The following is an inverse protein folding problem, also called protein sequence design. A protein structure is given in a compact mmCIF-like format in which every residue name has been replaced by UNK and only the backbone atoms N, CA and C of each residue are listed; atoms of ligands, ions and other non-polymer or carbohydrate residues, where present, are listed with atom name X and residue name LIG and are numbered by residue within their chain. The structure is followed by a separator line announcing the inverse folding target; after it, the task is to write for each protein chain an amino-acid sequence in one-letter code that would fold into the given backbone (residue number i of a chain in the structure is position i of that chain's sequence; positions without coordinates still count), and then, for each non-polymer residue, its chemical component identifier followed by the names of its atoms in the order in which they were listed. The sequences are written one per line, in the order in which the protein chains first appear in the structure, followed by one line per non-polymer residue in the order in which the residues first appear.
data_IF_885335463156
#
_entry.id   IF_885335463156
#
_cell.length_a   1.000
_cell.length_b   1.000
_cell.length_c   1.000
_cell.angle_alpha   90.00
_cell.angle_beta   90.00
_cell.angle_gamma   90.00
#
_symmetry.space_group_name_H-M   'P 1'
#
loop_
_entity.id
_entity.type
_entity.pdbx_description
1 polymer ?
#
# COMPACT_ATOMS: atom_id res chain seq x y z
N UNK A 1 25.06 -12.16 7.99
CA UNK A 1 26.05 -12.54 7.60
C UNK A 1 26.94 -11.61 8.18
N UNK A 2 28.42 -11.59 8.53
CA UNK A 2 29.38 -10.54 8.83
C UNK A 2 30.52 -11.05 7.87
N UNK A 3 30.77 -9.72 7.25
CA UNK A 3 32.13 -9.75 6.66
C UNK A 3 33.01 -9.73 7.67
N UNK A 4 34.25 -10.48 7.24
CA UNK A 4 35.30 -10.62 8.64
C UNK A 4 36.78 -10.08 8.16
N UNK A 5 36.90 -9.65 7.03
CA UNK A 5 37.87 -9.11 6.37
C UNK A 5 37.41 -8.53 4.76
N UNK A 6 37.89 -7.97 4.55
CA UNK A 6 38.38 -6.71 3.18
C UNK A 6 39.94 -6.76 2.65
N UNK A 7 40.26 -7.43 1.82
CA UNK A 7 41.71 -7.47 1.51
C UNK A 7 41.35 -7.20 0.05
N UNK A 8 42.21 -5.24 0.47
CA UNK A 8 41.85 -4.85 -0.62
C UNK A 8 43.79 -5.36 -1.51
N UNK A 9 44.28 -5.85 -2.99
CA UNK A 9 44.83 -5.63 -3.55
C UNK A 9 44.82 -4.76 -4.84
N UNK A 10 46.31 -3.58 -4.65
CA UNK A 10 46.15 -2.59 -5.76
C UNK A 10 47.55 -3.13 -6.85
N UNK A 11 47.11 -3.67 -7.74
CA UNK A 11 48.18 -3.98 -8.56
C UNK A 11 48.67 -2.42 -9.54
N UNK A 12 49.72 -2.31 -9.38
CA UNK A 12 50.24 -0.53 -10.22
C UNK A 12 50.74 -1.59 -11.74
N UNK A 13 50.75 -1.38 -12.50
CA UNK A 13 51.25 -1.46 -14.00
C UNK A 13 51.73 0.01 -14.37
N UNK A 14 53.38 0.15 -14.29
CA UNK A 14 53.78 1.64 -14.86
C UNK A 14 54.35 0.97 -16.56
N UNK A 15 54.10 1.63 -17.60
CA UNK A 15 54.21 1.64 -18.83
C UNK A 15 55.04 2.84 -19.28
N UNK A 16 55.97 3.00 -19.74
CA UNK A 16 56.61 3.96 -20.06
C UNK A 16 56.58 4.11 -21.78
N UNK A 17 56.32 5.36 -22.66
CA UNK A 17 56.38 5.65 -24.01
C UNK A 17 57.01 6.03 -23.93
N UNK A 18 57.77 5.80 -25.42
CA UNK A 18 59.14 7.33 -25.71
C UNK A 18 58.15 8.36 -26.01
N UNK A 19 58.48 9.95 -25.63
CA UNK A 19 57.81 10.83 -26.45
C UNK A 19 56.85 11.99 -25.69
N UNK A 20 56.89 12.65 -24.69
CA UNK A 20 55.94 13.83 -24.29
C UNK A 20 54.89 13.41 -23.31
N UNK A 21 55.14 13.60 -22.43
CA UNK A 21 54.16 14.15 -21.05
C UNK A 21 52.60 13.76 -20.75
N UNK A 22 52.46 12.34 -21.38
CA UNK A 22 51.58 11.63 -20.77
C UNK A 22 51.62 10.43 -19.91
N UNK A 23 51.29 10.39 -18.50
CA UNK A 23 51.03 9.08 -17.95
C UNK A 23 49.74 8.77 -17.46
N UNK A 24 49.35 7.99 -17.94
CA UNK A 24 48.05 7.07 -17.91
C UNK A 24 48.17 5.98 -16.46
N UNK A 25 47.44 6.62 -16.04
CA UNK A 25 47.69 5.48 -14.57
C UNK A 25 46.44 4.53 -14.36
N UNK A 26 46.95 3.00 -14.84
CA UNK A 26 45.62 2.38 -14.78
C UNK A 26 45.53 1.54 -13.84
N UNK A 27 44.58 2.18 -12.54
CA UNK A 27 44.62 0.98 -11.36
C UNK A 27 43.14 0.20 -11.78
N UNK A 28 43.86 -1.02 -11.98
CA UNK A 28 42.57 -2.08 -11.40
C UNK A 28 42.68 -2.26 -9.73
N UNK A 29 41.59 -2.29 -9.56
CA UNK A 29 41.26 -2.51 -8.19
C UNK A 29 40.49 -4.05 -7.82
N UNK A 30 41.23 -4.95 -7.41
CA UNK A 30 40.69 -6.14 -6.91
C UNK A 30 39.76 -6.18 -5.62
N UNK A 31 38.52 -6.51 -5.39
CA UNK A 31 38.29 -6.25 -4.18
C UNK A 31 37.77 -8.00 -3.99
N UNK A 32 38.34 -8.73 -3.15
CA UNK A 32 38.34 -10.18 -2.81
C UNK A 32 38.10 -10.16 -1.39
N UNK A 33 35.95 -10.44 -1.33
CA UNK A 33 35.68 -10.41 -0.31
C UNK A 33 35.27 -11.84 -0.05
N UNK A 34 35.78 -12.51 1.42
CA UNK A 34 35.94 -13.66 1.80
C UNK A 34 34.10 -13.73 2.25
N UNK A 35 33.45 -14.74 2.03
CA UNK A 35 32.73 -14.96 3.00
C UNK A 35 32.80 -16.05 3.81
N UNK A 36 32.01 -16.14 5.35
CA UNK A 36 32.63 -17.17 5.70
C UNK A 36 30.59 -17.83 6.00
N UNK A 37 30.36 -18.50 5.74
CA UNK A 37 29.31 -18.65 6.42
C UNK A 37 28.90 -20.28 6.80
N UNK A 38 28.91 -19.51 8.65
CA UNK A 38 28.47 -20.62 9.48
C UNK A 38 27.70 -21.14 9.43
N UNK A 39 27.10 -22.56 9.34
CA UNK A 39 26.16 -23.61 9.32
C UNK A 39 26.72 -24.37 10.22
N UNK A 40 26.70 -24.86 11.71
CA UNK A 40 26.48 -26.11 11.64
C UNK A 40 25.97 -27.32 11.39
N UNK A 41 26.44 -27.62 10.17
CA UNK A 41 26.10 -29.72 9.84
C UNK A 41 27.45 -29.81 8.93
N UNK A 42 27.72 -31.73 9.22
CA UNK A 42 28.81 -31.62 8.67
C UNK A 42 29.13 -31.67 7.41
N UNK A 43 30.85 -32.01 7.50
CA UNK A 43 31.54 -32.21 5.36
C UNK A 43 30.60 -32.22 4.33
N UNK A 44 31.68 -30.82 3.90
CA UNK A 44 31.62 -30.75 2.40
C UNK A 44 32.17 -28.98 2.58
N UNK A 45 33.09 -28.78 1.92
CA UNK A 45 33.75 -27.57 1.94
C UNK A 45 33.20 -27.16 0.65
N UNK A 46 32.18 -26.11 -0.10
CA UNK A 46 32.56 -25.48 -1.11
C UNK A 46 32.36 -23.69 -1.35
N UNK A 47 33.86 -23.04 -1.33
CA UNK A 47 33.87 -22.19 -1.53
C UNK A 47 33.80 -21.24 -3.15
N UNK A 48 32.62 -20.33 -3.30
CA UNK A 48 32.00 -19.77 -4.43
C UNK A 48 32.56 -17.91 -4.01
N UNK A 49 33.74 -17.73 -5.00
CA UNK A 49 34.02 -16.57 -4.97
C UNK A 49 33.55 -15.54 -5.91
N UNK A 50 32.64 -13.95 -5.68
CA UNK A 50 32.23 -13.46 -6.79
C UNK A 50 33.72 -12.00 -6.85
N UNK A 51 33.57 -12.02 -8.09
CA UNK A 51 34.58 -11.20 -8.43
C UNK A 51 33.93 -9.31 -9.18
N UNK A 52 33.95 -8.45 -8.55
CA UNK A 52 33.28 -7.23 -9.32
C UNK A 52 34.61 -6.46 -9.70
N UNK A 53 34.24 -6.62 -11.03
CA UNK A 53 35.92 -5.46 -11.78
C UNK A 53 35.44 -3.89 -12.19
N UNK A 54 35.25 -2.97 -11.40
CA UNK A 54 35.21 -1.36 -11.88
C UNK A 54 36.60 -0.42 -12.22
N UNK A 55 36.60 -0.01 -13.15
CA UNK A 55 37.77 1.07 -13.51
C UNK A 55 37.07 2.50 -13.40
N UNK A 56 38.14 3.19 -12.61
CA UNK A 56 38.09 4.48 -12.70
C UNK A 56 39.45 5.17 -13.06
N UNK A 57 39.17 6.20 -14.14
CA UNK A 57 40.05 6.93 -14.88
C UNK A 57 40.45 8.55 -14.11
N UNK A 58 40.87 8.65 -13.59
CA UNK A 58 41.46 9.86 -12.98
C UNK A 58 42.70 10.67 -14.02
N UNK A 59 42.48 12.09 -15.09
CA UNK A 59 43.71 12.53 -16.04
C UNK A 59 43.71 13.74 -14.76
N UNK A 60 45.14 13.47 -14.11
CA UNK A 60 45.94 14.51 -13.55
C UNK A 60 46.97 15.32 -14.71
N UNK A 61 46.87 16.83 -14.92
CA UNK A 61 47.43 17.55 -15.56
C UNK A 61 49.15 17.34 -14.91
N UNK A 62 49.97 17.33 -15.68
CA UNK A 62 51.39 17.29 -14.68
C UNK A 62 52.21 18.49 -14.35
N UNK A 63 51.38 19.46 -13.46
CA UNK A 63 51.89 20.86 -13.44
C UNK A 63 51.74 21.06 -12.05
N UNK A 64 50.81 20.33 -11.45
CA UNK A 64 50.79 20.31 -9.90
C UNK A 64 51.50 19.38 -9.16
N UNK A 65 52.21 20.09 -7.86
CA UNK A 65 53.18 19.35 -7.01
C UNK A 65 52.36 17.94 -6.67
N UNK A 66 53.35 17.21 -6.23
CA UNK A 66 52.80 15.93 -5.68
C UNK A 66 52.59 15.73 -4.26
N UNK A 67 52.60 16.99 -3.71
CA UNK A 67 51.87 17.55 -2.62
C UNK A 67 50.46 17.57 -2.57
N UNK A 68 49.62 18.00 -3.51
CA UNK A 68 48.26 18.79 -3.46
C UNK A 68 47.32 17.32 -4.07
N UNK A 69 48.17 16.25 -5.02
CA UNK A 69 47.79 14.70 -5.41
C UNK A 69 47.78 13.95 -3.99
N UNK A 70 48.94 13.98 -3.23
CA UNK A 70 48.59 13.71 -1.74
C UNK A 70 47.36 13.92 -0.75
N UNK A 71 47.37 15.28 -0.60
CA UNK A 71 46.11 16.03 -0.16
C UNK A 71 44.87 15.54 -0.46
N UNK A 72 44.84 15.53 -2.14
CA UNK A 72 43.31 15.22 -2.18
C UNK A 72 42.86 13.56 -2.09
N UNK A 73 43.85 12.97 -1.99
CA UNK A 73 44.01 11.27 -1.69
C UNK A 73 43.44 11.47 -0.17
N UNK A 74 44.00 12.00 1.02
CA UNK A 74 43.79 12.29 2.09
C UNK A 74 42.53 12.51 2.52
N UNK A 75 41.95 13.37 1.22
CA UNK A 75 40.52 14.23 1.40
C UNK A 75 39.55 13.02 1.30
N UNK A 76 39.88 12.60 0.01
CA UNK A 76 38.77 11.16 -0.40
C UNK A 76 38.57 10.07 0.62
N UNK A 77 40.16 9.65 1.51
CA UNK A 77 40.35 9.11 2.76
C UNK A 77 39.44 9.13 3.83
N UNK A 78 39.29 10.76 4.08
CA UNK A 78 38.63 11.28 4.85
C UNK A 78 36.88 11.20 4.77
N UNK A 79 37.02 11.46 3.52
CA UNK A 79 35.34 11.07 3.19
C UNK A 79 34.84 9.29 3.68
N UNK A 80 35.94 8.76 3.50
CA UNK A 80 35.16 7.13 3.03
C UNK A 80 35.18 6.53 5.17
N UNK A 81 35.71 7.27 5.68
CA UNK A 81 35.56 6.97 7.03
C UNK A 81 34.49 7.67 8.28
N UNK A 82 33.61 8.33 7.23
CA UNK A 82 32.12 8.79 8.36
C UNK A 82 30.85 8.52 7.63
N UNK A 83 30.89 7.15 6.98
CA UNK A 83 29.78 6.52 6.66
C UNK A 83 29.72 5.71 8.22
N UNK A 84 29.22 6.50 8.66
CA UNK A 84 28.68 5.71 10.05
C UNK A 84 26.84 6.48 9.51
N UNK A 85 26.05 5.34 8.81
CA UNK A 85 24.88 5.53 8.54
C UNK A 85 24.36 6.35 10.12
N UNK A 86 24.06 7.60 9.98
CA UNK A 86 23.60 8.49 11.12
C UNK A 86 21.96 7.76 10.93
N UNK A 87 21.18 7.28 12.32
CA UNK A 87 19.74 6.92 11.79
C UNK A 87 19.07 8.09 11.63
N UNK A 88 18.83 7.86 10.10
CA UNK A 88 17.86 8.95 9.37
C UNK A 88 16.54 9.07 10.68
N UNK A 89 16.30 10.36 11.19
CA UNK A 89 15.37 10.25 12.12
C UNK A 89 14.01 10.54 11.43
N UNK A 90 14.27 10.36 10.13
CA UNK A 90 12.76 10.71 9.20
C UNK A 90 13.32 9.96 7.81
N UNK A 91 12.62 10.59 6.96
CA UNK A 91 12.70 10.87 5.36
C UNK A 91 13.32 11.85 4.96
N UNK A 92 13.87 11.37 4.16
CA UNK A 92 14.17 13.00 2.57
C UNK A 92 14.26 12.47 1.45
N UNK A 93 13.00 12.38 0.35
CA UNK A 93 13.12 12.23 -0.93
C UNK A 93 13.58 13.90 -1.96
N UNK A 94 14.53 13.11 -2.40
CA UNK A 94 15.38 14.09 -3.65
C UNK A 94 14.48 13.87 -4.57
N UNK A 95 13.67 14.65 -5.33
CA UNK A 95 13.81 14.15 -6.97
C UNK A 95 13.50 15.52 -7.85
N UNK A 96 13.23 14.55 -9.16
CA UNK A 96 13.10 15.54 -10.59
C UNK A 96 11.42 15.10 -11.25
N UNK A 97 10.83 16.02 -11.43
CA UNK A 97 9.88 16.13 -12.53
C UNK A 97 10.67 17.10 -14.08
N UNK A 98 10.40 15.95 -15.08
CA UNK A 98 10.18 16.63 -16.28
C UNK A 98 9.10 17.19 -16.44
N UNK A 99 9.62 18.31 -17.08
CA UNK A 99 8.27 18.83 -17.86
C UNK A 99 7.28 19.98 -16.71
N UNK A 100 7.76 19.85 -15.65
CA UNK A 100 6.99 21.42 -15.00
C UNK A 100 7.76 22.50 -15.23
N UNK A 101 6.63 23.56 -15.00
CA UNK A 101 7.27 24.89 -14.69
C UNK A 101 8.04 25.06 -13.10
N UNK A 102 9.16 26.34 -13.60
CA UNK A 102 9.48 26.48 -11.88
C UNK A 102 8.19 27.04 -10.96
N UNK A 103 8.29 26.31 -9.64
CA UNK A 103 6.69 26.86 -9.03
C UNK A 103 5.98 25.94 -8.85
N UNK A 104 6.10 24.70 -9.67
CA UNK A 104 4.79 23.63 -9.19
C UNK A 104 5.57 22.81 -8.86
N UNK A 105 3.80 22.91 -7.89
CA UNK A 105 3.19 22.12 -6.34
C UNK A 105 3.53 20.90 -6.45
N UNK A 106 4.69 20.40 -6.10
CA UNK A 106 5.04 18.94 -5.34
C UNK A 106 4.00 18.58 -4.15
N UNK A 107 3.30 17.92 -3.98
CA UNK A 107 2.76 17.03 -2.43
C UNK A 107 3.31 15.38 -2.42
N UNK A 108 3.23 15.22 -1.24
CA UNK A 108 3.43 13.93 -0.74
C UNK A 108 2.32 13.79 0.24
N UNK A 109 1.54 12.39 -0.39
CA UNK A 109 -0.14 12.22 0.41
C UNK A 109 0.03 10.74 1.16
N UNK A 110 -0.36 10.82 2.31
CA UNK A 110 -0.45 9.81 3.00
C UNK A 110 -2.01 9.04 1.88
N UNK A 111 -2.14 7.80 1.73
CA UNK A 111 -2.98 7.08 0.86
C UNK A 111 -3.86 7.12 2.16
N UNK A 112 -3.79 6.42 3.27
CA UNK A 112 -4.46 5.89 4.12
C UNK A 112 -5.48 6.82 4.87
N UNK A 113 -4.33 7.52 5.28
CA UNK A 113 -4.61 8.86 6.17
C UNK A 113 -5.28 10.12 5.97
N UNK A 114 -5.40 9.91 4.14
CA UNK A 114 -5.35 10.92 3.30
C UNK A 114 -5.13 12.37 3.15
N UNK A 115 -3.94 12.25 4.28
CA UNK A 115 -3.18 13.81 4.97
C UNK A 115 -1.72 13.81 4.44
N UNK A 116 -1.79 15.24 4.05
CA UNK A 116 -0.25 15.94 3.40
C UNK A 116 0.66 15.48 4.18
N UNK A 117 1.69 15.05 3.92
CA UNK A 117 2.89 14.49 4.86
C UNK A 117 3.51 15.92 4.34
N UNK A 118 4.43 16.24 3.62
CA UNK A 118 4.90 17.46 3.27
C UNK A 118 5.04 17.57 1.81
N UNK A 119 4.64 19.36 1.42
CA UNK A 119 4.88 19.94 -0.10
C UNK A 119 6.05 20.56 -0.03
N UNK A 120 6.50 20.72 -1.32
CA UNK A 120 7.58 21.81 -2.14
C UNK A 120 6.94 22.19 -3.37
N UNK A 121 7.88 23.10 -4.10
CA UNK A 121 7.64 24.00 -5.04
C UNK A 121 8.86 22.90 -6.05
N UNK A 122 8.92 22.70 -7.25
CA UNK A 122 9.94 22.53 -8.51
C UNK A 122 10.87 24.36 -8.44
N UNK A 123 11.78 23.75 -9.02
CA UNK A 123 13.30 24.67 -9.51
C UNK A 123 14.00 23.31 -10.41
N UNK A 124 13.69 24.12 -11.73
CA UNK A 124 14.22 23.16 -12.74
C UNK A 124 13.76 21.83 -12.55
N UNK A 125 12.18 21.50 -12.43
CA UNK A 125 11.65 20.40 -11.77
C UNK A 125 12.75 18.95 -10.83
N UNK A 126 13.26 19.93 -9.95
CA UNK A 126 14.13 19.26 -8.44
C UNK A 126 12.82 19.82 -7.57
N UNK A 127 13.08 19.01 -6.75
CA UNK A 127 12.28 19.23 -5.43
C UNK A 127 12.91 18.42 -4.39
N UNK A 128 12.52 18.73 -3.09
CA UNK A 128 13.01 17.94 -1.79
C UNK A 128 11.60 17.94 -1.10
N UNK A 129 11.38 16.32 -0.40
CA UNK A 129 10.50 16.72 0.72
C UNK A 129 11.22 15.87 1.62
N UNK A 130 10.45 16.14 2.88
CA UNK A 130 10.97 15.45 3.94
C UNK A 130 9.75 15.72 5.10
N UNK A 131 10.00 14.55 5.84
CA UNK A 131 9.34 14.52 7.31
C UNK A 131 9.68 13.61 7.56
N UNK A 132 8.31 12.63 8.81
CA UNK A 132 8.62 11.30 9.36
C UNK A 132 7.69 10.66 8.96
N UNK A 133 7.49 9.12 9.07
CA UNK A 133 6.57 8.31 9.06
C UNK A 133 6.71 7.19 10.25
N UNK A 134 5.73 7.24 10.98
CA UNK A 134 5.69 6.13 12.48
C UNK A 134 5.86 4.45 11.71
N UNK A 135 5.74 4.51 10.72
CA UNK A 135 5.80 3.09 9.73
C UNK A 135 5.86 3.40 8.62
N UNK A 136 6.75 2.58 7.55
CA UNK A 136 6.59 2.62 5.88
C UNK A 136 5.05 2.36 5.89
N UNK A 137 4.83 3.28 4.97
CA UNK A 137 3.40 3.75 4.25
C UNK A 137 3.20 4.36 2.84
N UNK A 138 2.35 3.83 2.71
CA UNK A 138 1.98 3.83 0.71
C UNK A 138 1.48 5.32 0.47
N UNK A 139 2.31 6.30 0.00
CA UNK A 139 2.30 7.45 -0.35
C UNK A 139 1.82 7.61 -2.04
N UNK A 140 1.15 8.95 -2.38
CA UNK A 140 1.36 9.66 -3.65
C UNK A 140 1.72 10.87 -3.54
N UNK A 141 3.24 10.51 -4.52
CA UNK A 141 3.59 12.39 -5.26
C UNK A 141 3.40 12.80 -6.13
N UNK A 142 2.12 13.83 -5.50
CA UNK A 142 1.44 14.59 -6.09
C UNK A 142 1.98 15.97 -7.11
N UNK A 143 2.07 16.14 -8.35
CA UNK A 143 2.30 17.07 -9.00
C UNK A 143 0.82 17.66 -10.55
N UNK A 144 0.26 18.90 -10.32
CA UNK A 144 -0.81 19.13 -11.71
C UNK A 144 -1.53 18.02 -11.74
N UNK A 145 -2.19 17.47 -11.03
CA UNK A 145 -3.02 16.31 -11.60
C UNK A 145 -2.64 15.04 -11.58
N UNK A 146 -1.72 15.15 -11.96
CA UNK A 146 -0.38 13.82 -12.05
C UNK A 146 -0.26 13.03 -10.92
N UNK A 147 0.12 11.84 -10.65
CA UNK A 147 1.04 11.45 -9.59
C UNK A 147 1.69 10.10 -9.57
N UNK A 148 2.22 9.60 -8.64
CA UNK A 148 3.23 8.30 -8.61
C UNK A 148 2.75 7.38 -7.31
N UNK A 149 2.29 6.44 -6.91
CA UNK A 149 2.45 5.59 -5.79
C UNK A 149 4.07 4.98 -5.48
N UNK A 150 4.01 5.45 -4.32
CA UNK A 150 5.53 4.81 -3.58
C UNK A 150 5.04 3.99 -2.13
N UNK A 151 6.45 3.71 -1.48
CA UNK A 151 6.48 3.16 -0.48
C UNK A 151 7.30 3.93 0.41
N UNK A 152 7.11 5.08 1.17
CA UNK A 152 7.74 5.81 2.13
C UNK A 152 8.09 5.11 3.18
N UNK A 153 9.78 5.49 3.40
CA UNK A 153 10.40 5.08 5.02
C UNK A 153 10.90 5.85 5.37
N UNK A 154 11.29 6.20 6.44
CA UNK A 154 12.82 6.67 7.71
C UNK A 154 14.06 6.77 7.02
N UNK A 155 14.05 6.71 5.34
CA UNK A 155 15.48 6.93 5.01
C UNK A 155 16.37 7.94 3.65
N UNK A 156 16.72 7.90 3.50
CA UNK A 156 17.17 9.02 1.89
C UNK A 156 16.72 8.46 0.87
N UNK A 157 15.41 8.79 -0.31
CA UNK A 157 15.21 8.26 -1.15
C UNK A 157 15.44 9.02 -2.21
N UNK A 158 14.74 8.24 -3.94
CA UNK A 158 15.31 9.81 -4.62
C UNK A 158 14.11 9.31 -5.73
N UNK A 159 13.50 10.04 -6.29
CA UNK A 159 12.16 9.92 -6.90
C UNK A 159 12.77 10.60 -8.77
N UNK A 160 12.22 10.14 -9.43
CA UNK A 160 12.61 10.57 -11.03
C UNK A 160 11.52 10.17 -11.70
N UNK A 161 10.85 11.54 -12.70
CA UNK A 161 9.44 11.05 -13.20
C UNK A 161 9.43 12.05 -14.63
N UNK A 162 9.12 11.65 -15.52
CA UNK A 162 7.94 12.62 -16.70
C UNK A 162 6.59 13.31 -16.11
N UNK A 163 6.31 15.05 -16.43
CA UNK A 163 5.05 14.51 -15.51
C UNK A 163 3.68 14.27 -15.94
N UNK A 164 3.66 13.92 -17.39
CA UNK A 164 3.02 13.30 -17.76
C UNK A 164 3.18 11.60 -17.65
N UNK A 165 1.86 11.10 -17.22
CA UNK A 165 1.94 9.41 -16.74
C UNK A 165 2.58 8.80 -15.78
N UNK A 166 2.73 10.23 -15.15
CA UNK A 166 3.72 10.08 -13.46
C UNK A 166 3.59 8.20 -13.05
N UNK A 167 2.61 7.68 -12.74
CA UNK A 167 1.88 6.77 -12.25
C UNK A 167 2.51 5.14 -13.03
N UNK A 168 3.05 5.42 -14.39
CA UNK A 168 3.30 4.72 -15.35
C UNK A 168 5.06 4.68 -15.77
N UNK A 169 5.27 6.01 -15.67
CA UNK A 169 6.66 6.76 -15.61
C UNK A 169 7.43 7.34 -14.68
N UNK A 170 7.34 6.99 -13.57
CA UNK A 170 7.84 6.87 -12.26
C UNK A 170 9.30 5.67 -12.23
N UNK A 171 10.51 6.40 -11.52
CA UNK A 171 11.08 5.93 -10.89
C UNK A 171 11.83 5.98 -9.42
N UNK A 172 11.64 5.53 -8.38
CA UNK A 172 11.73 5.59 -7.00
C UNK A 172 12.69 4.72 -6.77
N UNK A 173 13.55 5.19 -5.81
CA UNK A 173 14.66 4.44 -5.10
C UNK A 173 15.11 4.94 -3.84
N UNK A 174 15.63 3.80 -3.02
CA UNK A 174 16.06 4.17 -1.39
C UNK A 174 15.00 3.23 -0.70
N UNK A 175 15.37 2.45 0.41
CA UNK A 175 14.33 1.86 1.60
C UNK A 175 13.97 0.85 0.75
N UNK A 176 13.95 -0.17 2.09
CA UNK A 176 13.62 -1.85 1.86
C UNK A 176 12.18 -1.96 1.16
N UNK A 177 10.98 -1.26 1.67
CA UNK A 177 9.49 -1.44 0.90
C UNK A 177 10.00 -1.14 -0.31
N UNK A 178 10.30 0.15 -0.54
CA UNK A 178 10.02 0.37 -1.70
C UNK A 178 11.08 -0.22 -3.06
N UNK A 179 12.20 -0.74 -2.34
CA UNK A 179 12.82 -1.61 -3.41
C UNK A 179 11.86 -3.37 -3.46
N UNK A 180 11.29 -3.64 -2.61
CA UNK A 180 10.16 -4.70 -2.95
C UNK A 180 9.10 -4.50 -3.38
N UNK A 181 8.97 -3.22 -3.38
CA UNK A 181 7.56 -2.56 -4.26
C UNK A 181 8.06 -2.77 -5.95
N UNK A 182 9.65 -2.42 -6.25
CA UNK A 182 9.85 -2.62 -7.48
C UNK A 182 10.21 -3.85 -8.34
N UNK A 183 10.59 -4.84 -7.19
CA UNK A 183 10.30 -6.41 -7.33
C UNK A 183 9.04 -7.04 -7.83
N UNK A 184 8.15 -6.67 -7.02
CA UNK A 184 6.77 -7.00 -7.28
C UNK A 184 6.14 -6.41 -8.99
N UNK A 185 6.47 -4.77 -9.08
CA UNK A 185 6.01 -4.54 -10.20
C UNK A 185 6.45 -5.17 -11.14
N UNK A 186 7.73 -5.49 -11.36
CA UNK A 186 8.60 -6.14 -12.49
C UNK A 186 8.01 -7.45 -12.31
N UNK A 187 7.65 -8.41 -11.67
CA UNK A 187 6.94 -9.73 -11.58
C UNK A 187 5.47 -9.70 -12.42
N UNK A 188 5.20 -7.85 -11.76
CA UNK A 188 3.33 -8.34 -12.64
C UNK A 188 3.55 -7.63 -13.91
N UNK A 189 4.63 -6.99 -14.34
CA UNK A 189 4.16 -5.60 -15.32
C UNK A 189 3.97 -6.82 -16.52
N UNK A 190 3.99 -7.66 -17.01
CA UNK A 190 4.01 -8.52 -18.42
C UNK A 190 2.38 -8.77 -18.01
N UNK A 191 1.65 -9.25 -17.17
CA UNK A 191 0.69 -9.45 -16.62
C UNK A 191 -0.54 -8.40 -16.68
N UNK A 192 0.21 -7.11 -16.10
CA UNK A 192 -0.25 -5.90 -16.09
C UNK A 192 -0.84 -5.53 -17.45
N UNK A 193 0.16 -5.60 -18.74
CA UNK A 193 0.00 -5.01 -20.09
C UNK A 193 -1.01 -5.69 -20.60
N UNK A 194 -1.61 -7.12 -20.21
CA UNK A 194 -2.26 -8.20 -20.55
C UNK A 194 -3.59 -7.75 -20.11
N UNK A 195 -3.76 -7.97 -18.28
CA UNK A 195 -5.22 -7.38 -18.00
C UNK A 195 -5.42 -5.90 -18.54
N UNK A 196 -4.78 -5.25 -18.60
CA UNK A 196 -5.01 -3.69 -19.23
C UNK A 196 -5.21 -3.68 -20.20
N UNK A 197 -4.83 -4.40 -21.40
CA UNK A 197 -5.32 -4.85 -22.78
C UNK A 197 -6.50 -5.26 -22.97
N UNK A 198 -6.72 -6.60 -22.46
CA UNK A 198 -8.13 -7.36 -22.50
C UNK A 198 -9.12 -6.37 -21.65
N UNK A 199 -9.03 -5.58 -20.58
CA UNK A 199 -9.54 -5.00 -19.64
C UNK A 199 -10.36 -3.09 -20.95
N UNK A 200 -9.75 -2.73 -21.36
CA UNK A 200 -9.91 -1.54 -22.04
C UNK A 200 -10.78 -2.41 -23.30
N UNK A 201 -10.07 -3.39 -23.78
CA UNK A 201 -10.85 -3.82 -24.88
C UNK A 201 -12.21 -4.31 -24.48
N UNK A 202 -12.37 -4.93 -23.35
CA UNK A 202 -14.24 -5.07 -23.05
C UNK A 202 -14.79 -3.98 -22.49
N UNK A 203 -14.13 -3.10 -21.82
CA UNK A 203 -15.19 -2.16 -21.39
C UNK A 203 -15.10 -0.96 -22.89
N UNK A 204 -14.35 -0.44 -23.37
CA UNK A 204 -14.31 0.09 -24.63
C UNK A 204 -14.87 -0.34 -25.86
N UNK A 205 -15.82 -1.94 -25.67
CA UNK A 205 -16.59 -2.62 -26.70
C UNK A 205 -15.33 -2.74 -27.96
N UNK A 206 -13.87 -2.38 -28.10
CA UNK A 206 -13.14 -2.64 -29.03
C UNK A 206 -13.14 -4.01 -30.04
N UNK A 207 -14.15 -5.33 -29.57
CA UNK A 207 -14.24 -6.55 -30.24
C UNK A 207 -15.39 -6.36 -31.57
N UNK A 208 -15.23 -7.17 -32.59
CA UNK A 208 -15.94 -7.20 -33.89
C UNK A 208 -16.63 -8.56 -33.82
N UNK A 209 -16.50 -9.38 -32.87
CA UNK A 209 -17.96 -10.68 -32.42
C UNK A 209 -17.91 -11.86 -31.08
N UNK A 210 -18.81 -12.11 -31.35
CA UNK A 210 -18.70 -12.46 -29.88
C UNK A 210 -18.47 -13.48 -29.20
N UNK A 211 -17.20 -14.22 -30.49
CA UNK A 211 -15.98 -14.96 -30.12
C UNK A 211 -15.12 -14.47 -29.70
N UNK A 212 -14.31 -12.94 -30.41
CA UNK A 212 -13.67 -12.33 -29.89
C UNK A 212 -13.86 -11.69 -28.43
N UNK A 213 -15.34 -11.77 -27.91
CA UNK A 213 -15.25 -10.67 -26.87
C UNK A 213 -15.11 -12.28 -25.93
N UNK A 214 -15.55 -13.28 -25.96
CA UNK A 214 -15.34 -14.52 -25.31
C UNK A 214 -13.68 -15.34 -24.88
N UNK A 215 -12.43 -14.63 -26.06
CA UNK A 215 -11.43 -14.80 -26.07
C UNK A 215 -11.18 -14.15 -25.16
N UNK A 216 -11.25 -12.46 -25.18
CA UNK A 216 -10.71 -11.42 -24.68
C UNK A 216 -11.68 -11.76 -22.57
N UNK A 217 -12.51 -12.29 -22.50
CA UNK A 217 -12.61 -12.63 -21.08
C UNK A 217 -12.19 -13.52 -20.62
N UNK A 218 -11.53 -14.28 -21.48
CA UNK A 218 -11.00 -15.73 -21.01
C UNK A 218 -9.46 -14.79 -20.65
N UNK A 219 -8.68 -14.29 -21.64
CA UNK A 219 -7.59 -13.63 -21.41
C UNK A 219 -7.55 -12.74 -20.14
N UNK A 220 -8.53 -11.94 -19.78
CA UNK A 220 -8.40 -11.09 -18.80
C UNK A 220 -8.71 -11.75 -17.29
N UNK A 221 -9.63 -13.02 -17.69
CA UNK A 221 -9.45 -13.85 -16.50
C UNK A 221 -8.17 -14.37 -16.24
N UNK A 222 -7.60 -14.77 -17.00
CA UNK A 222 -6.58 -15.71 -16.87
C UNK A 222 -5.49 -14.72 -16.46
N UNK A 223 -4.84 -13.38 -16.77
CA UNK A 223 -3.79 -12.43 -16.42
C UNK A 223 -4.46 -12.06 -15.18
N UNK A 224 -6.18 -11.95 -15.05
CA UNK A 224 -6.16 -11.39 -13.28
C UNK A 224 -5.63 -12.38 -11.97
N UNK A 225 -6.05 -13.57 -12.57
CA UNK A 225 -5.58 -14.89 -11.90
C UNK A 225 -4.24 -14.86 -11.56
N UNK A 226 -3.58 -14.48 -12.58
CA UNK A 226 -1.97 -14.87 -12.23
C UNK A 226 -1.62 -13.75 -11.41
N UNK A 227 -1.95 -12.46 -12.07
CA UNK A 227 -1.19 -11.28 -11.50
C UNK A 227 -1.74 -11.26 -9.59
N UNK A 228 -3.16 -11.68 -9.66
CA UNK A 228 -3.36 -12.13 -8.15
C UNK A 228 -2.62 -13.20 -7.30
N UNK A 229 -2.12 -14.11 -8.32
CA UNK A 229 -1.49 -15.18 -8.01
C UNK A 229 -0.21 -14.68 -7.10
N UNK A 230 0.55 -14.02 -8.56
CA UNK A 230 2.24 -13.42 -7.96
C UNK A 230 2.05 -12.31 -6.98
N UNK A 231 1.01 -11.58 -6.89
CA UNK A 231 0.58 -10.99 -5.47
C UNK A 231 0.92 -11.47 -4.10
N UNK A 232 -0.15 -12.27 -3.97
CA UNK A 232 -0.23 -13.29 -2.37
C UNK A 232 0.92 -14.10 -2.46
N UNK A 233 1.51 -14.60 -3.12
CA UNK A 233 2.76 -15.41 -3.26
C UNK A 233 3.53 -14.61 -2.80
N UNK A 234 4.20 -13.49 -3.16
CA UNK A 234 5.13 -11.98 -3.37
C UNK A 234 4.81 -11.95 -1.64
N UNK A 235 3.70 -11.64 -1.33
CA UNK A 235 3.23 -11.55 0.19
C UNK A 235 3.51 -12.26 1.04
N UNK A 236 3.25 -13.69 1.04
CA UNK A 236 3.50 -14.70 2.08
C UNK A 236 4.99 -14.76 1.57
N UNK A 237 5.97 -14.33 0.61
CA UNK A 237 7.76 -15.01 0.49
C UNK A 237 8.23 -13.51 1.24
N UNK A 238 7.61 -12.89 1.68
CA UNK A 238 8.22 -10.98 2.18
C UNK A 238 7.33 -10.58 3.52
N UNK A 239 6.57 -11.64 4.15
CA UNK A 239 5.60 -11.43 5.52
C UNK A 239 6.22 -10.73 6.81
N UNK A 240 7.79 -10.82 6.73
CA UNK A 240 8.60 -10.36 7.14
C UNK A 240 8.84 -8.79 7.41
N UNK A 241 7.95 -8.07 6.25
CA UNK A 241 7.95 -6.72 5.75
C UNK A 241 6.60 -5.94 5.63
N UNK A 242 6.72 -4.89 5.69
CA UNK A 242 5.60 -4.10 5.89
C UNK A 242 4.32 -4.22 4.72
N UNK A 243 5.07 -3.92 3.62
CA UNK A 243 4.38 -4.70 1.88
C UNK A 243 4.06 -5.93 2.19
N UNK A 244 4.92 -7.08 2.37
CA UNK A 244 4.27 -8.05 2.29
C UNK A 244 2.88 -8.19 3.66
N UNK A 245 3.64 -7.78 4.78
CA UNK A 245 1.98 -7.62 5.78
C UNK A 245 0.80 -7.56 5.23
N UNK A 246 0.93 -6.13 4.47
CA UNK A 246 -0.16 -5.68 3.72
C UNK A 246 -1.03 -6.40 2.61
N UNK A 247 -0.18 -6.97 2.00
CA UNK A 247 -0.87 -7.87 0.80
C UNK A 247 -1.46 -8.54 1.02
N UNK A 248 -1.07 -9.34 2.20
CA UNK A 248 -1.61 -10.58 2.96
C UNK A 248 -2.71 -9.96 3.93
N UNK A 249 -2.93 -9.39 4.45
CA UNK A 249 -3.90 -8.12 5.03
C UNK A 249 -5.29 -8.02 4.01
N UNK A 250 -5.05 -7.16 2.76
CA UNK A 250 -5.82 -7.34 1.84
C UNK A 250 -6.43 -8.42 1.06
N UNK A 251 -5.73 -9.45 1.37
CA UNK A 251 -5.74 -10.77 0.50
C UNK A 251 -6.02 -12.02 1.32
N UNK A 252 -6.35 -11.87 2.33
CA UNK A 252 -6.84 -12.60 3.59
C UNK A 252 -7.43 -13.26 3.38
N UNK A 253 -8.50 -13.00 2.72
CA UNK A 253 -10.47 -14.11 2.00
C UNK A 253 -9.65 -15.17 1.28
N UNK A 254 -8.43 -14.96 0.46
CA UNK A 254 -8.19 -16.53 -0.57
C UNK A 254 -7.36 -16.88 0.82
N UNK A 255 -6.99 -16.97 1.89
CA UNK A 255 -5.94 -17.87 2.91
C UNK A 255 -6.61 -17.99 3.76
N UNK A 256 -6.57 -19.67 4.01
CA UNK A 256 -7.18 -20.21 5.53
C UNK A 256 -7.02 -19.16 7.11
N UNK A 257 -7.61 -18.93 7.50
CA UNK A 257 -7.76 -18.65 9.38
C UNK A 257 -6.47 -19.21 9.61
N UNK A 258 -6.53 -20.75 9.42
CA UNK A 258 -4.99 -21.39 10.21
C UNK A 258 -3.83 -21.00 9.81
N UNK A 259 -3.67 -20.58 8.30
CA UNK A 259 -2.20 -20.71 7.59
C UNK A 259 -2.45 -19.04 8.06
N UNK A 260 -3.34 -17.77 8.25
CA UNK A 260 -3.17 -16.62 8.75
C UNK A 260 -2.58 -16.99 9.62
N UNK A 261 -3.34 -17.51 10.94
CA UNK A 261 -2.78 -17.22 12.33
C UNK A 261 -0.99 -18.37 12.10
N UNK A 262 -0.53 -19.05 11.84
CA UNK A 262 0.74 -19.20 11.49
C UNK A 262 1.59 -18.10 11.22
N UNK A 263 1.24 -17.78 9.98
CA UNK A 263 2.17 -16.44 9.08
C UNK A 263 2.11 -15.15 10.71
N UNK A 264 0.84 -15.15 11.06
CA UNK A 264 1.08 -13.91 12.00
C UNK A 264 2.03 -14.23 13.50
N UNK A 265 2.36 -15.64 13.76
CA UNK A 265 2.94 -16.02 14.60
C UNK A 265 4.06 -16.10 14.23
N UNK A 266 4.35 -16.19 13.24
CA UNK A 266 6.40 -16.03 12.34
C UNK A 266 6.29 -14.65 11.95
N UNK A 267 5.38 -13.72 12.30
CA UNK A 267 5.77 -11.70 12.20
C UNK A 267 7.19 -12.26 13.05
N UNK A 268 8.06 -11.08 13.00
CA UNK A 268 8.58 -9.75 13.29
C UNK A 268 7.99 -9.24 14.52
N UNK A 269 8.52 -8.94 15.58
CA UNK A 269 7.46 -7.94 16.75
C UNK A 269 7.78 -7.14 16.51
N UNK A 270 8.58 -5.98 15.35
CA UNK A 270 7.95 -4.92 15.12
C UNK A 270 6.86 -4.53 14.10
N UNK A 271 6.46 -5.79 13.49
CA UNK A 271 5.15 -5.60 12.68
C UNK A 271 3.96 -6.55 13.45
N UNK A 272 4.51 -7.15 14.84
CA UNK A 272 3.11 -7.76 15.45
C UNK A 272 1.93 -6.71 16.08
N UNK A 273 3.08 -5.38 16.58
CA UNK A 273 2.01 -4.17 16.99
C UNK A 273 1.24 -3.50 16.04
N UNK A 274 1.52 -3.41 14.66
CA UNK A 274 0.94 -2.85 13.52
C UNK A 274 -0.61 -2.93 13.75
N UNK A 275 -1.20 -1.92 13.17
CA UNK A 275 -2.75 -2.53 13.45
C UNK A 275 -2.82 -3.59 11.72
N UNK A 276 -2.71 -3.57 10.84
CA UNK A 276 -2.92 -4.65 9.99
C UNK A 276 -2.65 -5.95 10.73
N UNK A 277 -1.35 -6.35 11.75
CA UNK A 277 -1.00 -7.35 11.93
C UNK A 277 -2.11 -8.27 13.15
N UNK A 278 -2.59 -6.85 14.23
CA UNK A 278 -3.66 -7.05 14.85
C UNK A 278 -5.22 -7.51 14.39
N UNK A 279 -5.52 -6.83 13.21
CA UNK A 279 -6.67 -7.21 12.18
C UNK A 279 -6.31 -8.33 11.57
N UNK A 280 -5.61 -8.72 11.03
CA UNK A 280 -4.88 -10.11 10.75
C UNK A 280 -5.21 -11.14 11.82
N UNK A 281 -4.52 -11.37 12.85
CA UNK A 281 -5.13 -12.26 14.09
C UNK A 281 -6.28 -12.00 14.25
N UNK A 282 -7.26 -11.10 14.68
CA UNK A 282 -8.50 -10.80 14.82
C UNK A 282 -9.52 -11.69 14.13
N UNK A 283 -9.03 -11.46 12.25
CA UNK A 283 -9.69 -12.14 11.61
C UNK A 283 -9.90 -13.60 11.45
N UNK A 284 -8.27 -14.50 11.82
CA UNK A 284 -8.59 -15.34 12.02
C UNK A 284 -8.38 -15.96 13.29
N UNK A 285 -8.77 -15.49 14.47
CA UNK A 285 -9.22 -16.33 15.47
C UNK A 285 -10.80 -15.93 15.66
N UNK A 286 -11.17 -15.11 15.44
CA UNK A 286 -12.35 -14.57 15.60
C UNK A 286 -13.58 -15.14 14.88
N UNK A 287 -14.63 -15.35 15.64
CA UNK A 287 -16.03 -15.64 14.84
C UNK A 287 -16.19 -13.92 13.81
N UNK A 288 -16.15 -14.68 12.74
CA UNK A 288 -16.91 -13.40 11.98
C UNK A 288 -18.43 -12.88 11.47
N UNK A 289 -18.98 -12.32 11.33
CA UNK A 289 -20.41 -11.77 10.85
C UNK A 289 -20.47 -12.27 9.71
N UNK A 290 -21.68 -13.10 9.59
CA UNK A 290 -21.75 -14.29 8.61
C UNK A 290 -23.93 -14.02 8.43
N UNK A 291 -24.39 -14.45 7.21
CA UNK A 291 -25.61 -14.61 6.99
C UNK A 291 -26.62 -15.49 7.40
N UNK A 292 -27.20 -15.14 8.64
CA UNK A 292 -27.82 -16.72 8.64
C UNK A 292 -27.45 -16.60 10.66
N UNK A 293 -26.66 -15.54 10.57
CA UNK A 293 -26.04 -15.54 12.28
C UNK A 293 -26.26 -14.75 13.46
N UNK A 294 -26.25 -14.68 14.28
CA UNK A 294 -26.66 -13.43 15.03
C UNK A 294 -25.44 -12.20 15.00
N UNK A 295 -25.81 -10.98 14.87
CA UNK A 295 -25.18 -10.07 14.56
C UNK A 295 -23.77 -10.09 15.66
N UNK A 296 -22.90 -9.34 15.58
CA UNK A 296 -21.73 -9.02 16.20
C UNK A 296 -21.74 -8.06 17.03
N UNK A 297 -21.93 -7.54 17.84
CA UNK A 297 -22.65 -5.96 18.88
C UNK A 297 -21.32 -5.57 19.18
N UNK A 298 -21.58 -4.11 18.80
CA UNK A 298 -20.31 -3.25 18.90
C UNK A 298 -20.60 -2.23 19.72
N UNK A 299 -19.74 -1.02 20.45
CA UNK A 299 -19.77 -0.28 21.05
C UNK A 299 -18.85 1.20 21.01
N UNK A 300 -18.82 2.03 20.39
CA UNK A 300 -17.98 2.86 19.51
C UNK A 300 -18.81 4.38 19.65
N UNK A 301 -18.04 5.29 19.19
CA UNK A 301 -18.53 6.73 19.57
C UNK A 301 -19.55 7.41 18.08
N UNK A 302 -20.47 8.09 18.54
CA UNK A 302 -21.37 8.23 17.35
C UNK A 302 -20.75 9.77 16.97
N UNK A 303 -21.07 10.33 15.87
CA UNK A 303 -20.63 11.71 14.97
C UNK A 303 -20.91 12.77 15.87
N UNK A 304 -21.78 12.97 17.22
CA UNK A 304 -22.06 13.79 18.17
C UNK A 304 -20.91 13.60 19.35
N UNK A 305 -19.89 12.58 19.47
CA UNK A 305 -19.43 11.74 20.49
C UNK A 305 -19.81 11.28 21.54
N UNK A 306 -21.14 10.96 21.49
CA UNK A 306 -21.85 9.96 22.68
C UNK A 306 -21.87 8.48 22.16
N UNK A 307 -21.77 7.62 23.26
CA UNK A 307 -21.53 6.17 23.14
C UNK A 307 -22.56 5.77 22.30
N UNK A 308 -22.59 5.07 21.43
CA UNK A 308 -23.73 4.04 20.97
C UNK A 308 -23.41 2.90 20.90
N UNK A 309 -23.89 1.86 21.20
CA UNK A 309 -24.17 0.29 20.65
C UNK A 309 -25.31 -0.32 20.00
N UNK A 310 -24.94 -0.86 18.95
CA UNK A 310 -25.57 -1.30 17.63
C UNK A 310 -26.74 -2.57 18.27
N UNK A 311 -26.82 -2.97 19.72
CA UNK A 311 -27.51 -3.66 20.69
C UNK A 311 -28.36 -2.74 20.80
N UNK A 312 -28.63 -1.38 21.09
CA UNK A 312 -29.32 -0.49 21.62
C UNK A 312 -30.62 -0.48 20.39
N UNK A 313 -30.52 -0.47 19.32
CA UNK A 313 -31.58 -0.72 18.72
C UNK A 313 -32.38 -1.69 18.51
N UNK A 314 -33.27 -1.79 19.16
CA UNK A 314 -34.90 -2.66 19.23
C UNK A 314 -36.29 -2.67 18.38
N UNK A 315 -36.75 -4.28 17.77
CA UNK A 315 -38.08 -4.05 17.30
C UNK A 315 -37.86 -4.01 16.23
N UNK A 316 -36.82 -3.31 15.08
CA UNK A 316 -36.73 -2.66 13.78
C UNK A 316 -35.50 -3.56 13.19
N UNK A 317 -35.85 -3.43 11.65
CA UNK A 317 -34.52 -3.58 11.41
C UNK A 317 -33.42 -3.03 11.39
N UNK A 318 -32.32 -3.44 11.15
CA UNK A 318 -30.71 -2.41 11.37
C UNK A 318 -30.38 -2.57 9.84
N UNK A 319 -30.33 -1.87 8.90
CA UNK A 319 -29.59 -1.27 7.70
C UNK A 319 -27.90 -0.48 8.59
N UNK A 320 -27.04 -1.91 8.65
CA UNK A 320 -25.57 -1.42 9.00
C UNK A 320 -24.41 -1.04 7.69
N UNK A 321 -24.63 -0.40 7.04
CA UNK A 321 -23.87 0.16 6.39
C UNK A 321 -22.15 0.56 6.45
N UNK A 322 -21.38 0.29 5.87
CA UNK A 322 -19.82 0.53 6.09
C UNK A 322 -19.57 1.03 4.87
N UNK A 323 -18.92 2.79 5.12
CA UNK A 323 -18.55 3.14 4.61
C UNK A 323 -17.60 4.48 4.79
N UNK A 324 -17.32 5.59 3.73
CA UNK A 324 -16.64 6.71 4.24
C UNK A 324 -17.33 7.78 2.86
N UNK A 325 -17.26 8.95 3.66
CA UNK A 325 -17.04 10.16 3.32
C UNK A 325 -16.55 10.25 2.25
N UNK A 326 -15.44 10.07 1.65
CA UNK A 326 -14.69 10.44 0.34
C UNK A 326 -15.24 9.25 -0.66
N UNK A 327 -15.57 8.29 -0.31
CA UNK A 327 -16.29 7.05 -1.19
C UNK A 327 -17.42 7.17 -1.98
N UNK A 328 -17.71 7.92 -3.35
CA UNK A 328 -18.64 8.41 -4.56
C UNK A 328 -19.64 7.22 -4.26
N UNK A 329 -19.87 6.30 -4.45
CA UNK A 329 -20.51 4.71 -4.53
C UNK A 329 -21.35 4.29 -3.38
N UNK A 330 -20.73 4.64 -1.87
CA UNK A 330 -21.36 4.81 -0.37
C UNK A 330 -22.43 5.97 -0.45
N UNK A 331 -21.85 7.51 -1.37
CA UNK A 331 -22.57 8.63 -1.31
C UNK A 331 -23.80 8.23 -1.96
N UNK A 332 -23.98 7.70 -3.05
CA UNK A 332 -24.74 7.41 -3.94
C UNK A 332 -26.18 6.12 -2.95
N UNK A 333 -25.19 5.08 -2.50
CA UNK A 333 -26.10 4.45 -1.36
C UNK A 333 -26.99 4.96 -0.47
N UNK A 334 -26.38 6.30 -0.03
CA UNK A 334 -27.33 6.68 1.23
C UNK A 334 -28.04 7.88 0.81
N UNK A 335 -27.77 8.42 -0.59
CA UNK A 335 -29.05 9.38 -1.48
C UNK A 335 -30.35 8.29 -1.88
N UNK A 336 -30.16 6.97 -1.95
CA UNK A 336 -31.22 5.98 -2.45
C UNK A 336 -31.72 5.51 -1.09
N UNK A 337 -31.28 5.23 -0.18
CA UNK A 337 -31.86 5.32 1.48
C UNK A 337 -32.67 5.84 1.66
N UNK A 338 -32.04 7.46 1.51
CA UNK A 338 -32.97 8.87 1.89
C UNK A 338 -34.48 8.57 1.58
N UNK A 339 -34.60 8.19 -0.05
CA UNK A 339 -36.02 8.27 -0.75
C UNK A 339 -37.25 7.14 0.00
N UNK A 340 -36.63 6.06 0.60
CA UNK A 340 -37.16 5.35 1.48
C UNK A 340 -37.43 5.19 2.82
N UNK A 341 -36.48 5.38 3.64
CA UNK A 341 -36.32 6.16 4.94
C UNK A 341 -37.68 6.67 5.63
N UNK A 342 -38.32 8.12 4.65
CA UNK A 342 -39.53 7.98 4.95
C UNK A 342 -40.90 7.28 5.51
N UNK A 343 -40.81 6.22 4.34
CA UNK A 343 -42.17 5.40 4.53
C UNK A 343 -41.47 3.95 5.28
N UNK A 344 -40.27 3.71 5.65
CA UNK A 344 -39.89 3.00 6.65
C UNK A 344 -39.01 2.67 7.63
N UNK A 345 -38.62 4.29 7.66
CA UNK A 345 -38.09 4.57 8.98
C UNK A 345 -38.88 3.92 10.47
N UNK A 346 -40.45 3.61 10.81
CA UNK A 346 -40.77 2.92 11.60
C UNK A 346 -40.86 1.51 11.76
N UNK A 347 -39.75 1.02 10.99
CA UNK A 347 -39.78 -0.56 10.55
C UNK A 347 -38.08 -1.04 10.48
N UNK A 348 -37.58 0.04 10.16
CA UNK A 348 -35.75 0.48 9.27
C UNK A 348 -35.13 1.27 10.07
N UNK A 349 -34.21 1.08 10.69
CA UNK A 349 -33.09 2.14 11.18
C UNK A 349 -32.00 1.97 10.04
N UNK A 350 -30.88 3.19 10.12
CA UNK A 350 -30.20 2.84 9.47
C UNK A 350 -28.75 3.17 10.30
N UNK A 351 -27.84 2.72 10.06
CA UNK A 351 -26.57 2.86 11.26
C UNK A 351 -25.35 2.58 9.91
N UNK A 352 -24.82 3.92 9.67
CA UNK A 352 -24.12 4.42 8.93
C UNK A 352 -22.32 3.94 10.02
N UNK A 353 -21.59 3.05 9.79
CA UNK A 353 -20.21 2.70 10.02
C UNK A 353 -19.60 3.73 9.34
N UNK A 354 -18.84 4.63 9.62
CA UNK A 354 -18.04 5.98 8.70
C UNK A 354 -16.16 4.62 9.26
N UNK A 355 -15.44 4.87 7.96
CA UNK A 355 -14.06 3.96 8.25
C UNK A 355 -13.18 5.01 7.75
N UNK A 356 -13.66 6.47 7.91
CA UNK A 356 -13.04 7.65 8.07
C UNK A 356 -12.09 7.43 8.80
N UNK A 357 -10.94 8.33 9.18
CA UNK A 357 -10.18 8.50 10.59
C UNK A 357 -9.40 9.80 10.85
N UNK A 358 -10.20 10.33 9.81
CA UNK A 358 -10.28 12.23 9.86
C UNK A 358 -11.36 12.26 10.56
N UNK A 359 -12.02 13.06 12.33
CA UNK A 359 -12.88 12.79 12.91
C UNK A 359 -13.96 14.25 11.88
N UNK A 360 -12.88 15.23 11.72
CA UNK A 360 -13.09 16.53 11.57
C UNK A 360 -14.20 16.87 10.43
N UNK A 361 -13.19 15.97 8.85
CA UNK A 361 -13.37 15.70 7.80
C UNK A 361 -15.05 14.96 8.06
N UNK A 362 -14.91 13.74 8.43
CA UNK A 362 -16.16 12.66 8.84
C UNK A 362 -17.21 13.52 9.07
N UNK A 363 -17.43 14.56 10.49
CA UNK A 363 -18.26 15.72 10.81
C UNK A 363 -18.95 16.80 9.73
N UNK A 364 -17.52 17.34 9.15
CA UNK A 364 -18.15 17.77 8.35
C UNK A 364 -18.81 17.53 6.90
N UNK A 365 -18.15 16.31 6.19
CA UNK A 365 -19.45 16.10 4.88
C UNK A 365 -20.26 15.39 5.65
N UNK A 366 -21.14 14.96 7.19
CA UNK A 366 -22.13 14.15 7.29
C UNK A 366 -23.01 15.71 7.57
N UNK A 367 -22.48 16.69 8.00
CA UNK A 367 -23.23 17.77 8.21
C UNK A 367 -23.83 18.00 6.42
N UNK A 368 -22.80 18.57 5.81
CA UNK A 368 -23.36 18.61 4.55
C UNK A 368 -24.18 17.59 3.63
N UNK A 369 -24.00 16.54 3.43
CA UNK A 369 -24.80 15.42 3.09
C UNK A 369 -26.41 15.41 3.76
N UNK A 370 -26.67 15.84 4.94
CA UNK A 370 -27.85 15.97 5.83
C UNK A 370 -27.98 14.83 6.18
N UNK A 371 -27.21 13.78 7.29
CA UNK A 371 -27.84 12.46 7.30
C UNK A 371 -27.69 12.58 8.54
N UNK A 372 -29.19 12.22 8.56
CA UNK A 372 -30.44 11.86 9.89
C UNK A 372 -30.20 10.99 10.53
N UNK A 373 -29.32 9.61 9.98
CA UNK A 373 -29.76 8.63 11.04
C UNK A 373 -28.05 8.48 11.65
N UNK A 374 -28.06 6.99 12.85
CA UNK A 374 -26.81 6.89 13.13
C UNK A 374 -25.76 6.77 12.39
N UNK A 375 -24.50 7.87 13.04
CA UNK A 375 -23.57 7.56 12.12
C UNK A 375 -22.74 7.49 13.47
N UNK A 376 -21.49 6.68 12.63
CA UNK A 376 -20.80 5.73 14.22
C UNK A 376 -19.54 5.35 13.71
N UNK A 377 -18.46 5.63 14.67
CA UNK A 377 -17.43 5.28 14.34
C UNK A 377 -16.25 4.94 15.37
N UNK A 378 -14.87 4.03 14.96
CA UNK A 378 -13.78 3.58 15.76
C UNK A 378 -12.81 4.34 15.55
N UNK A 379 -13.01 5.43 14.86
CA UNK A 379 -11.58 6.12 13.80
C UNK A 379 -10.70 4.94 13.31
N UNK A 380 -10.18 3.77 13.34
CA UNK A 380 -9.58 3.10 12.91
C UNK A 380 -9.37 2.48 11.48
N UNK A 381 -10.40 2.88 10.69
CA UNK A 381 -10.16 3.11 8.98
C UNK A 381 -10.30 1.16 9.05
N UNK A 382 -9.38 1.34 7.78
CA UNK A 382 -9.16 0.15 6.84
C UNK A 382 -8.86 -1.05 7.96
N UNK A 383 -8.71 -0.70 9.07
CA UNK A 383 -7.99 -1.85 9.98
C UNK A 383 -8.24 -2.08 11.87
N UNK A 384 -9.61 -1.37 11.44
CA UNK A 384 -10.56 -1.40 12.69
C UNK A 384 -10.79 -3.02 12.93
N UNK A 385 -11.21 -3.08 14.34
CA UNK A 385 -11.77 -4.44 14.98
C UNK A 385 -12.78 -4.86 14.52
N UNK A 386 -14.44 -3.17 14.80
CA UNK A 386 -15.43 -3.91 13.86
C UNK A 386 -15.54 -4.13 12.33
N UNK A 387 -15.00 -3.59 11.82
CA UNK A 387 -14.98 -4.18 9.58
C UNK A 387 -13.96 -4.87 9.92
N UNK A 388 -13.44 -5.40 10.85
CA UNK A 388 -12.52 -6.75 10.55
C UNK A 388 -13.70 -7.66 11.20
N UNK A 389 -14.21 -8.07 12.12
CA UNK A 389 -15.44 -8.99 12.73
C UNK A 389 -16.51 -9.15 11.75
N UNK A 390 -16.75 -8.15 11.03
CA UNK A 390 -17.73 -8.19 9.66
C UNK A 390 -17.30 -8.45 8.72
N UNK A 391 -15.81 -8.66 8.51
CA UNK A 391 -15.00 -9.42 7.28
C UNK A 391 -15.26 -8.25 6.22
N UNK A 392 -15.40 -6.62 6.30
CA UNK A 392 -15.42 -5.98 5.61
C UNK A 392 -13.74 -5.34 4.75
N UNK A 393 -14.21 -5.77 3.75
CA UNK A 393 -12.46 -5.31 2.69
C UNK A 393 -12.75 -4.48 1.70
N UNK A 394 -13.77 -3.96 1.51
CA UNK A 394 -14.42 -2.84 0.32
C UNK A 394 -15.39 -2.03 1.10
N UNK A 395 -15.72 -0.82 0.32
CA UNK A 395 -16.61 0.47 0.73
C UNK A 395 -17.96 0.36 -0.57
N UNK A 396 -19.35 0.65 -0.44
CA UNK A 396 -19.31 -0.06 0.23
C UNK A 396 -19.88 -1.86 0.35
N UNK A 397 -19.72 -1.34 1.74
CA UNK A 397 -20.05 -3.04 2.54
C UNK A 397 -21.58 -2.97 3.49
N UNK A 398 -22.43 -3.43 3.09
CA UNK A 398 -23.53 -3.19 4.31
C UNK A 398 -24.30 -4.62 4.38
N UNK A 399 -24.98 -4.35 5.92
CA UNK A 399 -25.90 -5.90 6.44
C UNK A 399 -27.32 -4.77 6.57
N UNK A 400 -28.45 -6.29 6.50
CA UNK A 400 -29.68 -6.10 6.60
C UNK A 400 -29.34 -7.11 8.27
N UNK A 401 -30.06 -6.51 9.10
CA UNK A 401 -30.18 -7.03 10.40
C UNK A 401 -31.91 -7.25 10.76
N UNK A 402 -32.35 -8.33 10.90
CA UNK A 402 -33.81 -8.38 11.35
C UNK A 402 -33.89 -7.88 13.02
N UNK A 403 -35.29 -7.61 13.28
CA UNK A 403 -35.95 -7.30 14.55
C UNK A 403 -34.96 -8.91 15.57
N UNK A 404 -34.49 -9.80 15.58
CA UNK A 404 -34.22 -10.79 16.61
C UNK A 404 -32.89 -10.74 16.45
N UNK A 405 -32.48 -9.85 15.91
CA UNK A 405 -30.73 -9.49 15.58
C UNK A 405 -30.05 -10.52 14.94
N UNK A 406 -30.38 -11.08 13.54
CA UNK A 406 -30.27 -11.97 13.24
C UNK A 406 -29.68 -11.61 11.57
N UNK A 407 -28.50 -11.25 10.80
CA UNK A 407 -28.28 -10.89 9.84
C UNK A 407 -28.75 -11.68 8.46
N UNK A 408 -29.80 -11.09 7.75
CA UNK A 408 -30.54 -11.75 6.98
C UNK A 408 -29.97 -11.22 5.28
N UNK A 409 -29.17 -10.08 4.93
CA UNK A 409 -28.63 -9.98 4.28
C UNK A 409 -26.80 -9.62 4.36
N UNK A 410 -26.26 -9.65 2.83
CA UNK A 410 -25.34 -9.01 3.19
C UNK A 410 -25.24 -8.38 1.56
N UNK A 411 -24.48 -7.30 1.06
CA UNK A 411 -24.24 -6.37 -0.17
C UNK A 411 -22.54 -6.28 -0.31
N UNK A 412 -22.39 -6.58 -0.53
CA UNK A 412 -20.90 -6.16 -1.54
C UNK A 412 -21.20 -5.26 -2.40
N UNK A 413 -20.87 -3.82 -2.12
CA UNK A 413 -21.27 -2.91 -3.14
C UNK A 413 -22.79 -2.04 -3.17
N UNK A 414 -22.72 -1.03 -3.48
CA UNK A 414 -24.43 -0.88 -4.07
C UNK A 414 -24.43 -1.02 -5.54
N UNK A 415 -25.87 -1.42 -5.30
CA UNK A 415 -26.36 -2.20 -7.17
C UNK A 415 -27.79 -1.72 -6.64
N UNK A 416 -28.70 -1.10 -8.48
CA UNK A 416 -29.71 -0.51 -8.41
C UNK A 416 -30.81 -1.23 -7.96
N UNK A 417 -30.73 -2.61 -7.77
CA UNK A 417 -31.79 -3.42 -7.11
C UNK A 417 -31.56 -3.98 -5.53
N UNK A 418 -30.65 -2.86 -4.91
CA UNK A 418 -30.29 -3.08 -3.67
C UNK A 418 -31.69 -2.33 -2.53
N UNK A 419 -32.19 -1.35 -2.96
CA UNK A 419 -33.63 -0.31 -2.53
C UNK A 419 -35.03 -1.46 -2.73
N UNK A 420 -34.61 -2.17 -3.68
CA UNK A 420 -35.70 -2.86 -4.03
C UNK A 420 -35.42 -4.16 -2.89
N UNK A 421 -34.69 -4.93 -2.90
CA UNK A 421 -34.68 -6.33 -2.02
C UNK A 421 -34.51 -5.74 -0.28
N UNK A 422 -34.00 -4.69 0.16
CA UNK A 422 -34.16 -4.48 1.45
C UNK A 422 -35.73 -3.94 1.38
N UNK A 423 -36.41 -3.07 0.74
CA UNK A 423 -37.77 -3.33 0.93
C UNK A 423 -38.83 -4.62 1.05
N UNK A 424 -38.57 -5.19 -0.35
CA UNK A 424 -39.16 -6.50 0.14
C UNK A 424 -38.82 -7.45 1.20
N UNK A 425 -37.76 -7.55 1.82
CA UNK A 425 -37.44 -8.44 3.05
C UNK A 425 -38.12 -7.68 4.28
N UNK A 426 -38.11 -6.14 4.58
CA UNK A 426 -38.71 -5.60 5.17
C UNK A 426 -40.31 -5.79 5.36
N UNK A 427 -40.64 -5.53 4.36
CA UNK A 427 -42.51 -5.58 4.04
C UNK A 427 -42.58 -7.12 3.79
N UNK A 428 -42.16 -7.92 3.15
CA UNK A 428 -42.76 -9.25 3.32
C UNK A 428 -43.09 -9.86 5.02
N UNK A 429 -42.05 -9.27 5.74
CA UNK A 429 -42.38 -10.31 7.32
C UNK A 429 -43.48 -9.94 8.01
N UNK A 430 -44.20 -9.01 7.50
CA UNK A 430 -45.81 -8.42 7.39
C UNK A 430 -46.39 -9.27 7.44
N UNK A 431 -46.33 -9.83 6.34
CA UNK A 431 -47.87 -10.30 5.61
C UNK A 431 -47.95 -11.94 6.30
N UNK A 432 -46.73 -12.37 6.14
CA UNK A 432 -46.50 -13.87 7.61
C UNK A 432 -47.23 -13.18 8.78
N UNK A 433 -46.42 -12.31 9.33
CA UNK A 433 -46.67 -11.61 10.87
C UNK A 433 -48.67 -11.50 11.27
N UNK A 434 -49.65 -10.94 9.94
CA UNK A 434 -50.89 -10.64 9.88
C UNK A 434 -51.56 -12.06 10.02
N UNK A 435 -51.42 -13.25 9.47
CA UNK A 435 -51.99 -14.18 9.29
C UNK A 435 -52.10 -15.32 10.45
N UNK A 436 -52.06 -14.81 11.67
CA UNK A 436 -51.81 -15.78 12.79
C UNK A 436 -52.89 -15.18 13.98
#
# INVERSE_FOLDING_TARGET
MKCIDIAMQAKFLLRTGPGNGLFIYKTAFTLKCNMVLNYNCGLINCSNSFILVGSIYVMINSRKSTRQALLYMLMLYSISLHAQDKPVSGFTISGNISGTKDGSQVRLVDIEQQKIIDSSITQNGAFILKGHVAEPTTCWIECNNEYATIQVENTVMTFSSPLKDMKLHSTTRGGREQSLQNELNNLQRRYESIYTYAYDSLKNKLYSSAKQKEHLMKVFNEAQDTYMNIYVAFGLKHIDSYLGLDIIFRNRQKISKDSILLLYNSLPEMLKGTDRARALKIYASENLARKGERFLDFEVCSIDGKPFKLSDIKGKYIYLAFGSFSCGPCRKENRELAKIYGTLGKQLDIVNFSLDVNRNEWETAAKKDGVVWHSVSDMMGMTGKIKTLYDVQGMPTSFLIDPAGVIVERFDGYHEDTIEKITSIVTKKKAIMVQY
#
